data_IF_335290646180
#
_entry.id   IF_335290646180
#
_cell.length_a   1.000
_cell.length_b   1.000
_cell.length_c   1.000
_cell.angle_alpha   90.00
_cell.angle_beta   90.00
_cell.angle_gamma   90.00
#
_symmetry.space_group_name_H-M   'P 1'
#
loop_
_entity.id
_entity.type
_entity.pdbx_description
1 polymer ?
#
# COMPACT_ATOMS: atom_id res chain seq x y z
N UNK A 1 4.01 19.51 -5.55
CA UNK A 1 3.47 17.67 -5.35
C UNK A 1 3.02 17.87 -6.92
N UNK A 2 2.84 17.26 -7.92
CA UNK A 2 1.90 17.50 -8.80
C UNK A 2 0.61 16.95 -8.93
N UNK A 3 -0.78 17.66 -9.28
CA UNK A 3 -1.82 17.37 -9.35
C UNK A 3 -1.73 16.20 -10.42
N UNK A 4 -1.00 15.20 -11.11
CA UNK A 4 -0.60 14.71 -12.31
C UNK A 4 -1.80 13.58 -11.68
N UNK A 5 -0.96 12.96 -10.48
CA UNK A 5 -1.89 11.60 -9.92
C UNK A 5 -3.21 11.84 -8.81
N UNK A 6 -3.49 13.09 -8.89
CA UNK A 6 -4.54 13.44 -7.51
C UNK A 6 -5.48 12.12 -7.63
N UNK A 7 -6.24 11.98 -8.89
CA UNK A 7 -7.20 11.17 -8.76
C UNK A 7 -7.56 9.77 -8.61
N UNK A 8 -6.23 9.30 -9.43
CA UNK A 8 -5.74 7.96 -9.34
C UNK A 8 -5.17 8.05 -7.73
N UNK A 9 -4.69 8.75 -7.00
CA UNK A 9 -4.64 8.25 -5.41
C UNK A 9 -5.77 8.23 -4.83
N UNK A 10 -6.53 9.32 -5.30
CA UNK A 10 -7.75 8.89 -3.76
C UNK A 10 -8.46 7.72 -4.53
N UNK A 11 -8.66 7.33 -5.89
CA UNK A 11 -9.23 5.68 -6.33
C UNK A 11 -8.40 4.69 -5.60
N UNK A 12 -7.12 4.70 -5.59
CA UNK A 12 -6.13 4.12 -5.08
C UNK A 12 -6.91 3.57 -3.52
N UNK A 13 -6.90 4.43 -2.86
CA UNK A 13 -7.36 4.10 -1.38
C UNK A 13 -8.80 3.56 -1.60
N UNK A 14 -9.83 4.20 -2.41
CA UNK A 14 -11.20 3.95 -2.96
C UNK A 14 -10.81 2.17 -2.79
N UNK A 15 -10.49 1.71 -3.59
CA UNK A 15 -10.14 0.27 -4.25
C UNK A 15 -9.36 -0.33 -2.85
N UNK A 16 -8.56 -0.15 -2.07
CA UNK A 16 -8.54 -0.22 -0.74
C UNK A 16 -8.98 -0.82 0.15
N UNK A 17 -10.36 -0.01 1.13
CA UNK A 17 -11.21 0.44 1.08
C UNK A 17 -12.68 -0.93 0.87
N UNK A 18 -12.47 -0.98 -0.49
CA UNK A 18 -13.15 -1.87 -1.12
C UNK A 18 -12.79 -3.19 -0.99
N UNK A 19 -11.27 -4.17 -1.21
CA UNK A 19 -10.54 -4.94 -0.73
C UNK A 19 -10.72 -5.31 0.66
N UNK A 20 -10.65 -4.55 1.37
CA UNK A 20 -10.86 -5.17 3.07
C UNK A 20 -12.41 -5.15 2.86
N UNK A 21 -13.27 -4.62 2.42
CA UNK A 21 -14.90 -4.99 3.03
C UNK A 21 -15.19 -6.09 2.47
N UNK A 22 -14.65 -6.60 1.32
CA UNK A 22 -14.32 -8.09 0.65
C UNK A 22 -13.92 -9.18 1.66
N UNK A 23 -13.53 -9.11 3.12
CA UNK A 23 -12.74 -9.29 3.74
C UNK A 23 -11.56 -10.26 3.31
N UNK A 24 -10.97 -10.35 2.82
CA UNK A 24 -9.36 -10.74 2.32
C UNK A 24 -8.70 -10.89 3.24
N UNK A 25 -8.48 -12.67 2.98
CA UNK A 25 -7.64 -13.33 3.89
C UNK A 25 -6.53 -14.31 3.40
N UNK A 26 -5.79 -14.83 3.84
CA UNK A 26 -4.89 -15.83 3.36
C UNK A 26 -5.69 -16.75 3.80
N UNK A 27 -5.77 -18.36 3.08
CA UNK A 27 -5.69 -19.51 3.04
C UNK A 27 -5.24 -20.49 3.33
N UNK A 28 -5.03 -20.85 4.51
CA UNK A 28 -3.96 -21.80 5.09
C UNK A 28 -2.98 -21.65 5.61
N UNK A 29 -2.91 -19.74 6.50
CA UNK A 29 -1.50 -19.34 6.88
C UNK A 29 -0.18 -19.17 6.12
N UNK A 30 -0.61 -19.14 4.58
CA UNK A 30 0.67 -19.50 4.01
C UNK A 30 1.34 -17.95 2.93
N UNK A 31 0.69 -16.91 3.22
CA UNK A 31 0.54 -15.51 2.64
C UNK A 31 0.16 -16.03 1.21
N UNK A 32 -1.16 -16.76 0.76
CA UNK A 32 -1.70 -16.87 -0.44
C UNK A 32 -3.23 -16.95 0.06
N UNK A 33 -3.82 -16.78 -1.41
CA UNK A 33 -5.56 -17.23 -1.22
C UNK A 33 -5.86 -16.26 -2.89
N UNK A 34 -7.30 -16.66 -2.77
CA UNK A 34 -7.58 -16.26 -4.10
C UNK A 34 -7.39 -14.88 -4.56
N UNK A 35 -7.76 -14.23 -3.22
CA UNK A 35 -7.14 -12.48 -3.80
C UNK A 35 -5.67 -12.09 -3.78
N UNK A 36 -4.89 -12.62 -2.97
CA UNK A 36 -3.55 -12.09 -2.41
C UNK A 36 -2.44 -12.79 -4.05
N UNK A 37 -3.36 -13.92 -4.26
CA UNK A 37 -2.73 -14.30 -5.68
C UNK A 37 -2.61 -13.08 -6.68
N UNK A 38 -4.13 -12.68 -7.02
CA UNK A 38 -4.15 -11.68 -7.72
C UNK A 38 -3.39 -10.64 -7.50
N UNK A 39 -2.76 -10.28 -6.27
CA UNK A 39 -2.39 -9.05 -5.73
C UNK A 39 -0.52 -9.18 -6.28
N UNK A 40 -0.10 -10.50 -5.99
CA UNK A 40 0.92 -11.40 -6.08
C UNK A 40 1.57 -11.20 -7.62
N UNK A 41 0.29 -11.45 -8.89
CA UNK A 41 0.13 -11.85 -10.11
C UNK A 41 0.62 -9.97 -10.92
N UNK A 42 0.02 -9.04 -10.03
CA UNK A 42 -0.25 -7.90 -10.44
C UNK A 42 1.21 -6.83 -10.59
N UNK A 43 1.76 -7.81 -9.36
CA UNK A 43 2.69 -7.30 -9.15
C UNK A 43 4.44 -8.15 -9.76
N UNK A 44 3.98 -9.03 -10.55
CA UNK A 44 5.41 -9.96 -11.14
C UNK A 44 5.80 -10.75 -10.07
N UNK A 45 5.31 -11.24 -8.87
CA UNK A 45 5.64 -12.08 -8.05
C UNK A 45 5.53 -13.16 -8.30
N UNK A 46 6.09 -15.09 -8.78
CA UNK A 46 6.21 -15.55 -8.71
C UNK A 46 5.04 -16.11 -7.38
N UNK A 47 4.13 -17.31 -7.63
CA UNK A 47 3.66 -17.75 -6.70
C UNK A 47 4.27 -18.78 -5.67
N UNK A 48 5.26 -19.08 -6.05
CA UNK A 48 5.81 -20.26 -5.63
C UNK A 48 6.78 -19.20 -4.26
N UNK A 49 6.81 -17.76 -4.48
CA UNK A 49 8.14 -17.05 -3.70
C UNK A 49 6.59 -17.18 -2.21
N UNK A 50 6.84 -16.97 -1.33
CA UNK A 50 6.03 -17.13 0.03
C UNK A 50 6.34 -15.52 0.65
N UNK A 51 6.10 -14.73 -0.33
CA UNK A 51 6.80 -13.30 0.64
C UNK A 51 5.21 -12.75 1.31
N UNK A 52 5.16 -12.03 2.19
CA UNK A 52 4.33 -11.22 2.60
C UNK A 52 3.74 -10.32 1.89
N UNK A 53 3.04 -10.26 1.54
CA UNK A 53 1.51 -9.45 1.05
C UNK A 53 1.37 -8.08 0.53
N UNK A 54 1.70 -7.24 2.12
CA UNK A 54 1.59 -5.92 1.68
C UNK A 54 1.49 -5.48 0.88
N UNK A 55 2.81 -5.14 0.51
CA UNK A 55 3.05 -4.48 -0.64
C UNK A 55 2.82 -5.09 -1.70
N UNK A 56 2.11 -5.96 -2.31
CA UNK A 56 1.82 -6.52 -3.77
C UNK A 56 0.58 -5.47 -3.72
N UNK A 57 -0.62 -5.72 -2.16
CA UNK A 57 -0.99 -5.21 -2.01
C UNK A 57 -1.63 -4.08 -2.30
N UNK A 58 -0.53 -2.95 -1.62
CA UNK A 58 -0.64 -1.23 -1.69
C UNK A 58 -0.21 -1.19 -3.83
N UNK A 59 0.62 -2.25 -4.00
CA UNK A 59 0.68 -2.09 -5.83
C UNK A 59 -0.25 -2.19 -6.45
N UNK A 60 -1.23 -3.47 -5.91
CA UNK A 60 -2.27 -3.68 -6.62
C UNK A 60 -3.60 -2.57 -6.74
N UNK A 61 -3.80 -1.27 -5.81
CA UNK A 61 -3.85 -0.72 -5.35
C UNK A 61 -3.85 0.81 -6.39
N UNK A 62 -2.82 1.04 -6.54
CA UNK A 62 -2.35 1.90 -7.31
C UNK A 62 -2.26 1.16 -8.46
N UNK A 63 -1.88 0.09 -9.21
CA UNK A 63 -1.82 -0.32 -10.11
C UNK A 63 -3.31 -0.14 -10.95
N UNK A 64 -4.15 -0.55 -10.19
CA UNK A 64 -5.41 -1.10 -10.96
C UNK A 64 -5.88 0.60 -10.74
N UNK A 65 -5.78 1.32 -10.02
CA UNK A 65 -6.41 3.03 -10.54
C UNK A 65 -5.77 3.50 -11.39
N UNK A 66 -4.29 3.64 -11.73
CA UNK A 66 -3.71 4.03 -12.79
C UNK A 66 -4.39 2.72 -14.16
N UNK A 67 -4.80 1.92 -14.22
CA UNK A 67 -5.21 1.26 -15.34
C UNK A 67 -6.90 2.04 -15.63
N UNK A 68 -7.32 2.29 -14.89
CA UNK A 68 -8.86 3.26 -15.00
C UNK A 68 -8.21 4.61 -15.28
N UNK A 69 -6.59 5.23 -15.10
CA UNK A 69 -6.94 6.38 -15.88
C UNK A 69 -6.09 6.52 -16.71
N UNK A 70 -5.66 5.26 -17.40
CA UNK A 70 -5.08 4.95 -18.42
C UNK A 70 -3.23 5.74 -18.34
N UNK A 71 -3.18 6.22 -17.64
CA UNK A 71 -1.47 6.50 -16.38
C UNK A 71 -0.68 5.89 -15.73
N UNK A 72 0.49 5.82 -16.32
CA UNK A 72 1.65 5.19 -16.13
C UNK A 72 2.01 5.47 -14.40
N UNK A 73 2.14 4.72 -13.69
CA UNK A 73 2.97 5.15 -12.09
C UNK A 73 4.50 5.46 -12.51
N UNK A 74 4.78 6.17 -11.46
CA UNK A 74 6.40 6.42 -11.76
C UNK A 74 7.65 5.58 -11.08
N UNK A 75 7.07 4.52 -10.90
CA UNK A 75 7.65 3.59 -10.45
C UNK A 75 8.47 2.42 -11.27
N UNK A 76 7.76 2.02 -12.69
CA UNK A 76 8.64 1.31 -13.08
C UNK A 76 10.44 1.12 -13.70
N UNK A 77 10.69 0.34 -13.12
CA UNK A 77 10.50 -1.00 -13.39
C UNK A 77 10.66 -1.58 -11.70
N UNK A 78 10.74 -0.62 -10.52
CA UNK A 78 10.84 -0.95 -9.29
C UNK A 78 9.76 -1.86 -8.79
N UNK A 79 10.20 -2.74 -7.57
CA UNK A 79 9.45 -3.68 -6.92
C UNK A 79 8.61 -2.88 -6.21
N UNK A 80 7.59 -1.96 -6.27
CA UNK A 80 7.10 -1.30 -5.16
C UNK A 80 6.54 -2.21 -3.73
N UNK A 81 6.45 -3.25 -3.74
CA UNK A 81 6.38 -4.22 -2.54
C UNK A 81 7.41 -4.39 -2.04
N UNK A 82 8.49 -3.46 -2.58
CA UNK A 82 9.42 -4.29 -1.05
C UNK A 82 9.74 -2.61 0.05
N UNK A 83 10.08 -2.75 1.10
CA UNK A 83 9.58 -1.74 1.73
C UNK A 83 11.09 -0.48 1.61
N UNK A 84 12.24 -1.57 1.75
CA UNK A 84 13.83 -1.45 1.63
C UNK A 84 13.62 -0.56 0.05
N UNK A 85 13.28 -0.92 -0.65
CA UNK A 85 13.68 -0.30 -2.12
C UNK A 85 12.62 1.01 -2.53
N UNK A 86 11.26 1.09 -1.86
CA UNK A 86 10.43 2.31 -1.69
C UNK A 86 11.41 3.09 -0.80
N UNK A 87 11.75 2.94 0.34
CA UNK A 87 12.35 4.14 1.29
C UNK A 87 13.87 4.77 0.21
N UNK A 88 14.54 3.88 -0.35
CA UNK A 88 15.57 3.82 -1.73
C UNK A 88 15.32 5.06 -2.93
N UNK A 89 14.04 4.31 -3.14
CA UNK A 89 13.14 5.51 -4.20
C UNK A 89 12.70 7.04 -3.76
N UNK A 90 12.47 6.79 -2.44
CA UNK A 90 12.09 7.96 -1.72
C UNK A 90 13.33 8.71 -1.49
N UNK A 91 14.30 8.49 -0.89
CA UNK A 91 15.52 9.07 -1.05
C UNK A 91 15.99 9.71 -2.19
N UNK A 92 15.65 9.13 -3.20
CA UNK A 92 15.90 9.64 -5.04
C UNK A 92 15.11 10.61 -5.32
N UNK A 93 14.04 10.80 -4.65
CA UNK A 93 13.02 11.39 -5.05
C UNK A 93 11.90 12.33 -3.83
N UNK A 94 13.12 13.16 -3.56
CA UNK A 94 12.35 13.88 -2.20
C UNK A 94 11.26 14.34 -2.41
N UNK A 95 10.68 15.14 -3.64
CA UNK A 95 9.60 16.08 -3.77
C UNK A 95 8.39 14.79 -4.09
N UNK A 96 8.33 13.86 -3.71
CA UNK A 96 7.64 13.03 -3.52
C UNK A 96 6.77 12.43 -2.62
N UNK A 97 7.92 12.71 -1.21
CA UNK A 97 8.17 12.46 0.65
C UNK A 97 6.89 13.72 0.92
N UNK A 98 6.27 13.04 1.78
CA UNK A 98 5.66 13.72 2.57
C UNK A 98 5.73 13.74 3.95
N UNK A 99 6.42 15.48 4.51
CA UNK A 99 7.01 15.32 5.63
C UNK A 99 6.23 16.05 6.73
N UNK A 100 5.22 16.55 6.13
CA UNK A 100 4.14 17.27 6.86
C UNK A 100 2.90 17.22 6.24
N UNK A 101 1.44 17.37 7.46
CA UNK A 101 0.20 17.45 7.12
C UNK A 101 0.04 18.09 6.11
N UNK A 102 -1.00 17.72 5.11
CA UNK A 102 -1.89 17.35 5.11
C UNK A 102 -1.52 15.87 4.43
N UNK A 103 -1.34 14.92 4.65
CA UNK A 103 -1.90 13.46 4.70
C UNK A 103 -2.91 13.07 3.61
N UNK A 104 -2.68 12.63 2.52
CA UNK A 104 -4.27 12.47 1.72
C UNK A 104 -4.36 10.90 1.87
N UNK A 105 -5.50 10.48 1.59
CA UNK A 105 -5.94 9.24 0.88
C UNK A 105 -5.07 8.77 -0.48
N UNK A 106 -4.29 7.77 -0.32
CA UNK A 106 -3.82 7.44 -1.84
C UNK A 106 -2.12 7.88 -1.31
N UNK A 107 -1.96 8.54 -0.41
CA UNK A 107 -0.60 8.75 0.20
C UNK A 107 -0.35 7.02 0.82
N UNK A 108 1.09 6.49 0.44
CA UNK A 108 1.04 5.31 0.86
C UNK A 108 2.58 5.21 1.52
N UNK A 109 2.91 4.57 2.93
CA UNK A 109 3.94 4.66 3.47
C UNK A 109 4.61 3.49 3.93
N UNK A 110 5.76 3.44 4.33
CA UNK A 110 6.90 2.60 4.79
C UNK A 110 6.97 2.74 6.28
N UNK A 111 6.44 1.79 6.83
CA UNK A 111 6.75 1.64 8.31
C UNK A 111 8.50 1.16 8.75
N UNK A 112 8.85 1.98 9.73
CA UNK A 112 10.10 1.52 10.31
C UNK A 112 10.64 0.17 10.26
N UNK A 113 10.04 -0.98 10.33
CA UNK A 113 10.05 -2.20 10.47
C UNK A 113 9.90 -2.73 8.91
N UNK A 114 9.68 -2.01 7.62
CA UNK A 114 9.37 -2.15 6.44
C UNK A 114 8.29 -2.64 5.75
N UNK A 115 6.81 -2.29 6.79
CA UNK A 115 5.71 -2.92 6.38
C UNK A 115 4.86 -1.63 5.63
N UNK A 116 4.54 -2.03 4.60
CA UNK A 116 3.88 -1.06 3.73
C UNK A 116 2.65 -0.81 3.89
N UNK A 117 1.83 0.06 3.72
CA UNK A 117 0.21 0.44 4.09
C UNK A 117 -0.32 1.85 3.10
N UNK A 118 -1.50 1.95 2.97
CA UNK A 118 -2.30 3.16 2.39
C UNK A 118 -3.33 3.70 2.98
N UNK A 119 -2.76 5.22 3.19
CA UNK A 119 -4.12 6.04 3.87
C UNK A 119 -4.86 6.44 3.43
N UNK A 120 -5.91 5.96 4.01
CA UNK A 120 -7.30 5.94 3.48
C UNK A 120 -7.86 7.42 4.11
N UNK A 121 -7.68 7.85 5.13
CA UNK A 121 -8.20 9.25 6.03
C UNK A 121 -7.08 9.95 6.83
N UNK A 122 -7.15 11.35 7.04
CA UNK A 122 -6.32 11.72 7.86
C UNK A 122 -7.53 13.02 8.48
N UNK A 123 -7.72 13.05 9.60
CA UNK A 123 -8.57 14.31 10.06
C UNK A 123 -7.62 15.14 11.11
N UNK A 124 -6.52 15.38 11.19
CA UNK A 124 -5.03 16.26 11.67
C UNK A 124 -4.46 15.34 12.88
N UNK A 125 -3.64 15.69 13.25
CA UNK A 125 -2.71 14.88 14.69
C UNK A 125 -1.18 14.26 13.70
N UNK A 126 -1.26 13.21 14.62
CA UNK A 126 -0.26 12.59 14.28
C UNK A 126 -0.49 10.53 13.88
N UNK A 127 -1.85 10.41 13.46
CA UNK A 127 -2.78 9.16 13.70
C UNK A 127 -3.42 9.45 11.94
N UNK A 128 -2.81 8.64 11.54
CA UNK A 128 -3.50 8.54 9.79
C UNK A 128 -4.63 7.17 10.21
N UNK A 129 -5.55 7.08 9.86
CA UNK A 129 -6.50 5.54 9.33
C UNK A 129 -6.23 5.26 7.96
N UNK A 130 -5.51 4.01 8.18
CA UNK A 130 -4.91 3.23 7.03
C UNK A 130 -5.86 2.09 6.28
N UNK A 131 -5.79 1.22 5.31
CA UNK A 131 -5.38 -0.18 5.04
C UNK A 131 -4.42 -0.66 4.85
N UNK A 132 -4.64 -1.54 5.22
CA UNK A 132 -3.02 -2.60 5.69
C UNK A 132 -3.09 -3.97 5.21
N UNK A 133 -2.11 -4.77 4.29
CA UNK A 133 -2.42 -5.97 4.24
C UNK A 133 -1.97 -7.02 5.25
N UNK A 134 -1.63 -8.15 5.02
CA UNK A 134 -0.88 -9.24 6.00
C UNK A 134 -0.89 -8.73 7.06
N UNK A 135 -2.14 -8.50 7.60
CA UNK A 135 -2.18 -8.03 9.34
C UNK A 135 -2.68 -9.65 10.15
N UNK A 136 -2.29 -9.86 10.95
CA UNK A 136 -2.31 -10.63 11.73
C UNK A 136 -3.62 -11.07 12.29
N UNK A 137 -4.39 -12.13 12.80
CA UNK A 137 -5.83 -12.11 13.00
C UNK A 137 -5.36 -13.63 14.34
N UNK A 138 -5.90 -13.28 14.83
CA UNK A 138 -6.30 -14.84 16.26
C UNK A 138 -6.72 -15.65 15.85
N UNK A 139 -6.26 -16.82 15.43
CA UNK A 139 -6.44 -17.87 14.62
C UNK A 139 -7.47 -17.68 13.20
N UNK A 140 -6.82 -16.94 12.96
CA UNK A 140 -7.11 -17.08 11.29
C UNK A 140 -5.31 -16.59 10.39
N UNK A 141 -5.46 -16.87 9.09
CA UNK A 141 -4.28 -16.24 8.68
C UNK A 141 -4.42 -14.72 7.88
N UNK A 142 -3.68 -14.30 7.82
CA UNK A 142 -3.50 -12.81 7.68
C UNK A 142 -4.35 -12.30 6.89
N UNK A 143 -4.42 -11.14 7.16
CA UNK A 143 -6.34 -9.99 6.14
C UNK A 143 -5.43 -9.10 5.94
N UNK A 144 -6.55 -8.50 4.95
CA UNK A 144 -6.39 -7.06 5.08
C UNK A 144 -7.28 -6.50 6.36
N UNK A 145 -7.32 -4.93 6.89
CA UNK A 145 -7.55 -4.76 7.66
C UNK A 145 -7.40 -2.99 7.72
N UNK A 146 -8.91 -2.06 8.11
CA UNK A 146 -8.26 -1.26 8.54
C UNK A 146 -7.51 -0.90 9.98
N UNK A 147 -6.57 0.21 9.82
CA UNK A 147 -5.76 0.36 11.21
C UNK A 147 -5.57 1.74 11.26
N UNK A 148 -5.43 2.13 12.35
CA UNK A 148 -4.98 3.52 12.88
C UNK A 148 -3.36 3.39 13.18
N UNK A 149 -2.67 4.06 12.76
CA UNK A 149 -0.93 3.89 12.44
C UNK A 149 -0.07 5.49 13.06
N UNK A 150 0.51 5.40 13.85
CA UNK A 150 1.33 6.47 14.47
C UNK A 150 2.21 7.24 12.82
N UNK A 151 2.63 8.71 13.18
CA UNK A 151 3.51 8.57 11.97
C UNK A 151 4.74 8.24 12.21
N UNK A 152 4.92 8.50 13.81
CA UNK A 152 6.67 8.17 14.43
C UNK A 152 6.82 6.45 14.17
N UNK A 153 5.89 5.32 13.57
CA UNK A 153 6.14 4.48 13.26
C UNK A 153 6.28 4.35 11.61
N UNK A 154 5.90 5.55 11.05
CA UNK A 154 6.68 5.36 9.71
C UNK A 154 8.03 5.67 9.28
N UNK A 155 8.81 5.05 8.83
CA UNK A 155 9.82 5.97 7.97
C UNK A 155 10.04 7.16 6.95
N UNK A 156 8.89 6.12 6.05
CA UNK A 156 8.59 7.63 4.89
C UNK A 156 6.91 7.16 4.88
N UNK A 157 6.58 8.66 4.38
CA UNK A 157 5.29 8.75 3.31
C UNK A 157 5.54 9.06 2.02
N UNK A 158 5.04 8.75 1.27
CA UNK A 158 5.26 8.93 -0.19
C UNK A 158 3.65 9.13 -0.77
N UNK A 159 3.82 10.43 -1.75
CA UNK A 159 2.87 10.91 -2.69
C UNK A 159 3.77 10.92 -3.99
N UNK A 160 2.83 10.00 -5.06
CA UNK A 160 3.37 10.41 -6.44
C UNK A 160 1.91 11.72 -6.63
#
# INVERSE_FOLDING_TARGET
>A
MSQKYEQLRYKAAAIAVQEESRNVREEGENNRGPRIDVYKLRANSPLSANHNWCGFFVYYCLSEAARWYNQQLPFIPEKLWSGGRLTEWAGLNPDAVVSAPPYLPGDFYVMNHGHIGIVVEHSGGDVLKTVDGNQSSVGKGKSLRHRKRHLADMRVVIRI
#
